data_IF_116252001500
#
_entry.id   IF_116252001500
#
_cell.length_a   1.000
_cell.length_b   1.000
_cell.length_c   1.000
_cell.angle_alpha   90.00
_cell.angle_beta   90.00
_cell.angle_gamma   90.00
#
_symmetry.space_group_name_H-M   'P 1'
#
loop_
_entity.id
_entity.type
_entity.pdbx_description
1 polymer ?
#
# COMPACT_ATOMS: atom_id res chain seq x y z
N UNK A 1 -1.64 4.34 11.45
CA UNK A 1 0.03 4.00 11.08
C UNK A 1 -0.57 4.13 9.52
N UNK A 2 -1.84 3.11 9.40
CA UNK A 2 -2.17 2.33 8.40
C UNK A 2 -2.33 3.60 7.17
N UNK A 3 -3.40 4.55 7.26
CA UNK A 3 -3.32 5.58 6.74
C UNK A 3 -2.05 6.64 6.57
N UNK A 4 -1.80 7.02 7.40
CA UNK A 4 -0.59 7.52 6.68
C UNK A 4 0.29 6.94 5.99
N UNK A 5 0.54 6.01 5.99
CA UNK A 5 1.49 4.93 4.61
C UNK A 5 0.55 4.45 3.78
N UNK A 6 -0.76 4.54 3.78
CA UNK A 6 -1.31 4.53 2.57
C UNK A 6 -1.05 5.78 1.65
N UNK A 7 -1.44 6.72 2.36
CA UNK A 7 -1.15 8.11 1.53
C UNK A 7 0.12 8.70 1.14
N UNK A 8 1.11 8.63 1.86
CA UNK A 8 2.66 8.76 1.40
C UNK A 8 2.98 8.33 -0.09
N UNK A 9 2.12 6.52 0.40
CA UNK A 9 2.84 5.94 -1.37
C UNK A 9 1.60 6.52 -2.23
N UNK A 10 0.32 6.73 -1.98
CA UNK A 10 -0.31 7.36 -3.28
C UNK A 10 -0.13 8.58 -3.70
N UNK A 11 0.89 9.39 -3.13
CA UNK A 11 0.82 10.35 -3.41
C UNK A 11 2.47 10.73 -4.04
N UNK A 12 3.38 9.53 -3.55
CA UNK A 12 4.22 9.06 -4.54
C UNK A 12 3.93 8.39 -5.99
N UNK A 13 2.64 7.48 -6.28
CA UNK A 13 1.85 6.90 -6.72
C UNK A 13 1.75 8.05 -8.11
N UNK A 14 0.83 8.93 -7.76
CA UNK A 14 0.15 10.05 -8.14
C UNK A 14 1.51 11.23 -8.52
N UNK A 15 2.55 11.14 -7.91
CA UNK A 15 4.08 12.13 -8.85
C UNK A 15 3.99 11.64 -10.10
N UNK A 16 4.60 10.09 -10.11
CA UNK A 16 5.34 9.36 -10.98
C UNK A 16 4.02 9.12 -12.17
N UNK A 17 4.72 8.62 -13.45
CA UNK A 17 4.30 8.23 -14.99
C UNK A 17 4.97 6.87 -14.90
N UNK A 18 4.47 6.08 -16.28
CA UNK A 18 5.28 5.17 -16.69
C UNK A 18 5.51 3.64 -15.50
N UNK A 19 6.73 3.51 -15.87
CA UNK A 19 7.12 2.22 -14.91
C UNK A 19 7.38 2.26 -13.59
N UNK A 20 7.87 4.02 -13.68
CA UNK A 20 7.99 3.98 -11.81
C UNK A 20 6.46 3.72 -11.13
N UNK A 21 5.89 4.80 -11.88
CA UNK A 21 4.54 4.60 -11.14
C UNK A 21 3.99 2.98 -11.23
N UNK A 22 3.74 2.20 -12.05
CA UNK A 22 3.76 0.77 -11.82
C UNK A 22 4.41 -0.07 -10.55
N UNK A 23 6.15 0.27 -10.38
CA UNK A 23 6.61 0.07 -9.59
C UNK A 23 6.05 0.15 -8.17
N UNK A 24 5.68 1.67 -8.04
CA UNK A 24 5.05 2.40 -6.46
C UNK A 24 3.82 1.86 -6.31
N UNK A 25 2.86 1.44 -7.45
CA UNK A 25 1.69 0.59 -6.92
C UNK A 25 1.64 -0.70 -6.41
N UNK A 26 2.70 -1.23 -7.16
CA UNK A 26 2.72 -3.00 -6.86
C UNK A 26 3.85 -2.76 -5.03
N UNK A 27 4.68 -2.13 -4.78
CA UNK A 27 5.01 -2.23 -3.43
C UNK A 27 3.94 -1.59 -2.78
N UNK A 28 3.19 -0.29 -3.19
CA UNK A 28 2.14 0.13 -1.98
C UNK A 28 1.47 -0.80 -1.78
N UNK A 29 0.63 -1.79 -2.58
CA UNK A 29 0.14 -2.59 -2.36
C UNK A 29 0.55 -4.09 -1.58
N UNK A 30 2.05 -4.10 -1.88
CA UNK A 30 2.15 -5.45 -1.60
C UNK A 30 2.56 -5.51 0.51
N UNK A 31 2.81 -4.37 0.19
CA UNK A 31 2.96 -3.76 1.80
C UNK A 31 1.45 -3.80 2.64
N UNK A 32 0.69 -2.84 1.76
CA UNK A 32 -1.00 -3.01 2.60
C UNK A 32 -1.41 -4.24 2.97
N UNK A 33 -1.20 -5.28 1.70
CA UNK A 33 -1.65 -6.53 1.96
C UNK A 33 -0.79 -7.29 3.47
N UNK A 34 0.26 -7.23 3.38
CA UNK A 34 0.76 -7.70 4.24
C UNK A 34 0.48 -7.00 5.55
N UNK A 35 0.37 -5.89 5.81
CA UNK A 35 -0.31 -5.27 7.15
C UNK A 35 -1.76 -5.47 7.46
N UNK A 36 -2.38 -5.47 6.31
CA UNK A 36 -4.04 -6.11 6.95
C UNK A 36 -3.76 -7.37 6.81
N UNK A 37 -3.35 -8.39 5.81
CA UNK A 37 -3.64 -10.04 5.96
C UNK A 37 -3.85 -10.10 7.76
N UNK A 38 -2.82 -9.92 8.78
CA UNK A 38 -2.71 -10.62 10.05
C UNK A 38 -3.92 -9.37 11.08
N UNK A 39 -4.35 -8.53 10.47
CA UNK A 39 -5.71 -7.21 11.37
C UNK A 39 -6.46 -8.02 10.38
N UNK A 40 -7.23 -8.26 9.62
CA UNK A 40 -8.59 -9.05 8.87
C UNK A 40 -8.49 -11.02 9.72
N UNK A 41 -7.21 -11.35 9.86
CA UNK A 41 -7.95 -12.82 9.93
C UNK A 41 -7.94 -12.74 11.41
N UNK A 42 -7.45 -12.01 12.08
CA UNK A 42 -7.28 -12.04 13.65
C UNK A 42 -8.49 -11.36 13.79
N UNK A 43 -9.15 -10.62 13.30
CA UNK A 43 -10.77 -10.18 13.51
C UNK A 43 -11.85 -11.31 13.58
N UNK A 44 -11.49 -11.98 12.25
CA UNK A 44 -12.12 -13.06 12.37
C UNK A 44 -11.95 -14.57 13.48
N UNK A 45 -11.22 -14.68 14.09
CA UNK A 45 -11.52 -15.67 15.26
C UNK A 45 -12.41 -14.86 16.60
#
# INVERSE_FOLDING_TARGET
MTVTLFKAGLDLVMSHEGAERDAYIAELKTVMYRYLKPLVEDTAG
#
